data_IF_003697837022
#
_entry.id   IF_003697837022
#
_cell.length_a   1.000
_cell.length_b   1.000
_cell.length_c   1.000
_cell.angle_alpha   90.00
_cell.angle_beta   90.00
_cell.angle_gamma   90.00
#
_symmetry.space_group_name_H-M   'P 1'
#
loop_
_entity.id
_entity.type
_entity.pdbx_description
1 polymer ?
#
# COMPACT_ATOMS: atom_id res chain seq x y z
N UNK A 1 22.13 -34.48 10.57
CA UNK A 1 23.32 -33.63 9.97
C UNK A 1 22.42 -32.27 9.40
N UNK A 2 23.36 -30.79 9.68
CA UNK A 2 23.03 -29.40 9.35
C UNK A 2 22.18 -29.29 8.34
N UNK A 3 20.53 -28.57 8.86
CA UNK A 3 20.09 -27.78 7.68
C UNK A 3 20.67 -26.23 8.25
N UNK A 4 21.56 -26.09 6.79
CA UNK A 4 21.93 -24.42 6.62
C UNK A 4 21.18 -23.57 6.71
N UNK A 5 21.65 -22.51 8.24
CA UNK A 5 21.83 -21.36 8.98
C UNK A 5 22.86 -20.87 7.69
N UNK A 6 22.26 -20.33 6.50
CA UNK A 6 22.99 -19.52 5.51
C UNK A 6 22.53 -18.15 6.13
N UNK A 7 23.93 -17.26 7.04
CA UNK A 7 24.02 -16.10 7.11
C UNK A 7 23.65 -15.47 6.23
N UNK A 8 22.90 -14.33 5.53
CA UNK A 8 22.06 -13.36 4.32
C UNK A 8 23.56 -13.31 4.48
N UNK A 9 24.59 -13.26 3.23
CA UNK A 9 26.04 -12.21 2.38
C UNK A 9 25.33 -11.39 2.04
N UNK A 10 24.44 -10.49 2.12
CA UNK A 10 24.16 -9.29 2.05
C UNK A 10 24.23 -7.96 3.70
N UNK A 11 24.88 -7.44 3.35
CA UNK A 11 25.41 -6.02 3.88
C UNK A 11 24.47 -5.18 4.88
N UNK A 12 23.81 -5.55 5.80
CA UNK A 12 23.20 -4.93 7.30
C UNK A 12 23.11 -5.78 8.07
N UNK A 13 23.73 -5.51 9.47
CA UNK A 13 24.38 -5.96 11.00
C UNK A 13 22.72 -5.43 11.52
N UNK A 14 22.10 -5.12 11.15
CA UNK A 14 19.99 -5.02 11.40
C UNK A 14 19.14 -5.64 10.56
N UNK A 15 18.38 -6.11 10.48
CA UNK A 15 17.40 -6.83 9.34
C UNK A 15 15.86 -6.40 10.29
N UNK A 16 15.14 -6.17 9.33
CA UNK A 16 13.76 -5.63 9.84
C UNK A 16 12.67 -5.80 8.88
N UNK A 17 11.82 -6.59 9.00
CA UNK A 17 10.97 -7.74 8.38
C UNK A 17 9.33 -7.50 8.83
N UNK A 18 8.36 -7.61 8.29
CA UNK A 18 7.07 -7.59 8.94
C UNK A 18 6.37 -9.42 8.46
N UNK A 19 5.47 -9.52 9.23
CA UNK A 19 5.20 -10.94 9.21
C UNK A 19 4.52 -11.67 7.64
N UNK A 20 3.78 -10.36 7.75
CA UNK A 20 2.80 -10.74 6.01
C UNK A 20 3.50 -9.13 5.47
N UNK A 21 3.29 -9.38 3.86
CA UNK A 21 2.88 -8.46 3.05
C UNK A 21 2.29 -7.43 2.78
N UNK A 22 0.94 -7.54 3.42
CA UNK A 22 -0.20 -6.46 3.39
C UNK A 22 -0.36 -7.28 4.55
N UNK A 23 -1.65 -5.98 5.26
CA UNK A 23 -2.59 -5.64 6.08
C UNK A 23 -3.90 -4.91 5.88
N UNK A 24 -5.04 -5.57 6.85
CA UNK A 24 -6.01 -4.90 6.51
C UNK A 24 -6.17 -4.40 7.98
N UNK A 25 -7.52 -3.13 8.19
CA UNK A 25 -7.50 -2.27 9.06
C UNK A 25 -8.29 -3.93 10.28
N UNK A 26 -7.96 -3.79 11.47
CA UNK A 26 -8.33 -4.60 12.42
C UNK A 26 -7.59 -5.65 12.38
N UNK A 27 -6.33 -5.53 12.20
CA UNK A 27 -4.70 -6.47 11.90
C UNK A 27 -3.97 -6.19 12.65
N UNK A 28 -3.17 -7.02 12.91
CA UNK A 28 -1.68 -6.04 13.92
C UNK A 28 -0.91 -6.81 13.00
N UNK A 29 0.72 -6.02 12.88
CA UNK A 29 1.46 -6.48 12.20
C UNK A 29 2.79 -6.32 13.11
N UNK A 30 3.38 -7.90 12.71
CA UNK A 30 4.31 -7.53 13.77
C UNK A 30 5.82 -7.33 13.14
N UNK A 31 6.30 -6.65 13.94
CA UNK A 31 7.58 -6.04 13.29
C UNK A 31 8.60 -6.10 13.66
N UNK A 32 9.62 -7.67 12.91
CA UNK A 32 10.80 -8.41 13.94
C UNK A 32 11.77 -7.42 13.40
N UNK A 33 12.48 -7.03 14.20
CA UNK A 33 14.04 -6.57 14.08
C UNK A 33 15.09 -7.34 14.62
N UNK A 34 16.18 -7.98 13.62
CA UNK A 34 16.98 -8.92 13.86
C UNK A 34 18.30 -8.55 14.21
N UNK A 35 19.20 -8.90 14.37
CA UNK A 35 20.88 -8.69 14.61
C UNK A 35 21.66 -9.87 15.02
N UNK A 36 22.89 -9.83 14.24
CA UNK A 36 23.76 -10.72 14.50
C UNK A 36 24.66 -10.15 15.43
N UNK A 37 25.09 -8.91 15.74
CA UNK A 37 25.87 -8.56 16.54
C UNK A 37 25.49 -8.89 17.83
N UNK A 38 26.73 -8.84 18.76
CA UNK A 38 27.11 -9.31 19.57
C UNK A 38 26.39 -8.08 21.16
N UNK A 39 26.37 -6.84 20.40
CA UNK A 39 25.43 -5.86 21.56
C UNK A 39 25.19 -4.70 20.44
N UNK A 40 24.01 -4.35 20.17
CA UNK A 40 23.61 -3.06 19.48
C UNK A 40 22.14 -2.61 19.99
N UNK A 41 22.12 -1.23 19.81
CA UNK A 41 21.00 -0.53 20.57
C UNK A 41 20.90 0.05 18.88
N UNK A 42 19.18 -0.34 18.52
CA UNK A 42 18.60 0.46 17.20
C UNK A 42 17.74 1.13 17.60
N UNK A 43 17.42 2.18 17.15
CA UNK A 43 16.04 3.13 17.91
C UNK A 43 15.73 2.75 16.36
N UNK A 44 13.70 2.69 16.54
CA UNK A 44 12.84 1.99 15.68
C UNK A 44 11.83 3.36 15.63
N UNK A 45 11.88 4.11 14.20
CA UNK A 45 10.50 5.44 14.39
C UNK A 45 9.55 4.87 13.43
N UNK A 46 8.42 4.90 14.47
CA UNK A 46 6.96 4.42 13.53
C UNK A 46 5.89 5.59 13.02
N UNK A 47 5.91 5.89 11.91
CA UNK A 47 5.50 7.02 11.88
C UNK A 47 4.25 6.89 10.69
N UNK A 48 3.05 7.70 11.06
CA UNK A 48 1.18 7.53 10.72
C UNK A 48 0.94 8.30 9.87
N UNK A 49 0.53 9.11 9.11
CA UNK A 49 -0.62 9.88 8.20
C UNK A 49 -1.18 10.64 9.21
N UNK A 50 -1.53 10.73 10.32
CA UNK A 50 -2.23 11.69 11.29
C UNK A 50 -1.17 12.04 12.01
N UNK A 51 0.44 12.22 11.32
CA UNK A 51 1.52 12.82 11.93
C UNK A 51 2.01 12.13 13.23
N UNK A 52 1.33 11.23 14.04
CA UNK A 52 1.39 10.07 14.76
C UNK A 52 2.88 9.56 14.79
N UNK A 53 4.01 9.70 15.99
CA UNK A 53 4.98 9.05 15.88
C UNK A 53 5.49 8.69 16.96
N UNK A 54 6.03 7.03 16.82
CA UNK A 54 6.04 6.59 18.49
C UNK A 54 7.70 6.50 18.20
N UNK A 55 8.41 5.91 19.22
CA UNK A 55 10.00 5.60 19.33
C UNK A 55 10.13 4.27 20.06
N UNK A 56 11.09 2.98 19.59
CA UNK A 56 11.02 2.09 20.15
C UNK A 56 12.59 1.70 20.11
N UNK A 57 13.55 2.10 21.62
CA UNK A 57 14.61 1.75 21.82
C UNK A 57 15.41 0.17 22.08
N UNK A 58 15.59 -0.88 20.65
CA UNK A 58 15.97 -1.78 21.01
C UNK A 58 17.29 -2.25 21.40
N UNK A 59 17.96 -3.01 22.26
CA UNK A 59 19.02 -4.02 22.90
C UNK A 59 18.93 -5.42 22.04
N UNK A 60 19.65 -5.24 20.76
CA UNK A 60 20.03 -6.29 20.24
C UNK A 60 21.09 -7.22 20.61
N UNK A 61 21.47 -8.82 21.28
CA UNK A 61 22.38 -9.35 21.47
C UNK A 61 22.61 -10.47 20.81
N UNK A 62 22.56 -11.01 19.50
CA UNK A 62 22.23 -12.18 18.53
C UNK A 62 21.04 -12.44 18.66
N UNK A 63 20.29 -11.57 19.05
CA UNK A 63 18.52 -12.06 18.93
C UNK A 63 17.61 -11.44 18.26
N UNK A 64 16.39 -11.21 18.55
CA UNK A 64 15.21 -10.48 17.99
C UNK A 64 14.42 -10.27 18.57
N UNK A 65 13.83 -8.78 18.48
CA UNK A 65 12.73 -9.02 19.28
C UNK A 65 11.96 -8.35 18.23
N UNK A 66 10.32 -8.23 18.55
CA UNK A 66 9.26 -7.74 17.81
C UNK A 66 8.54 -6.51 18.46
N UNK A 67 7.90 -5.71 18.01
CA UNK A 67 6.98 -4.54 17.98
C UNK A 67 5.67 -5.02 17.16
N UNK A 68 4.58 -5.30 18.09
CA UNK A 68 3.31 -5.01 17.55
C UNK A 68 2.51 -4.09 17.07
N UNK A 69 1.69 -3.75 15.73
CA UNK A 69 1.34 -2.91 15.52
C UNK A 69 -0.10 -2.70 15.10
N UNK A 70 -0.70 -2.29 15.98
CA UNK A 70 -2.06 -2.15 15.46
C UNK A 70 -2.74 -1.88 14.14
N UNK A 71 -3.68 -2.10 13.32
CA UNK A 71 -3.50 -1.63 11.89
C UNK A 71 -5.08 -0.67 12.22
N UNK A 72 -5.46 0.06 11.65
CA UNK A 72 -6.30 1.04 11.67
C UNK A 72 -7.31 1.30 10.50
N UNK A 73 -8.08 2.06 10.38
CA UNK A 73 -8.90 2.90 9.24
C UNK A 73 -7.53 3.60 8.72
N UNK A 74 -7.45 4.37 9.39
CA UNK A 74 -6.73 5.52 9.28
C UNK A 74 -5.21 5.10 8.65
N UNK A 75 -4.80 3.95 9.21
CA UNK A 75 -3.45 3.20 8.55
C UNK A 75 -3.25 3.07 6.63
N UNK A 76 -4.78 3.21 6.75
CA UNK A 76 -4.91 3.54 4.91
C UNK A 76 -4.09 3.95 3.91
N UNK A 77 -3.30 3.22 3.01
CA UNK A 77 -1.81 3.65 2.16
C UNK A 77 -0.23 3.99 2.82
N UNK A 78 -0.41 3.03 4.14
CA UNK A 78 0.58 2.65 4.74
C UNK A 78 1.00 3.32 5.99
N UNK A 79 2.08 2.61 7.01
CA UNK A 79 3.01 3.14 8.02
C UNK A 79 4.16 2.98 7.56
N UNK A 80 4.92 4.22 7.72
CA UNK A 80 6.15 4.33 7.88
C UNK A 80 7.05 3.83 8.82
N UNK A 81 8.57 2.90 8.91
CA UNK A 81 9.26 2.47 9.56
C UNK A 81 10.51 2.90 9.10
N UNK A 82 10.96 3.80 10.33
CA UNK A 82 12.12 4.44 9.79
C UNK A 82 13.09 3.62 11.43
N UNK A 83 14.39 3.29 10.99
CA UNK A 83 15.73 2.71 11.91
C UNK A 83 16.92 3.28 11.80
N UNK A 84 17.31 3.37 12.91
CA UNK A 84 18.73 3.82 13.36
C UNK A 84 19.52 3.00 14.30
N UNK A 85 20.94 3.18 13.72
CA UNK A 85 21.96 2.35 15.06
C UNK A 85 23.59 2.95 14.94
N UNK A 86 24.14 3.25 16.05
CA UNK A 86 25.56 3.30 15.48
C UNK A 86 26.05 2.22 16.24
N UNK A 87 26.95 1.27 15.70
CA UNK A 87 27.92 0.57 15.89
C UNK A 87 28.97 0.47 15.09
N UNK A 88 30.17 -0.44 15.56
CA UNK A 88 32.18 -0.30 14.74
C UNK A 88 32.06 1.02 14.42
N UNK A 89 32.17 2.55 14.89
CA UNK A 89 32.67 3.44 14.10
C UNK A 89 31.82 4.25 12.94
N UNK A 90 30.62 3.31 12.77
CA UNK A 90 29.69 3.61 11.48
C UNK A 90 28.07 3.82 12.35
N UNK A 91 27.15 5.19 11.58
CA UNK A 91 25.86 5.04 11.92
C UNK A 91 25.30 4.54 10.45
N UNK A 92 24.01 4.01 10.88
CA UNK A 92 23.48 3.46 9.66
C UNK A 92 22.03 3.76 10.08
N UNK A 93 21.02 3.61 8.92
CA UNK A 93 19.82 3.72 8.76
C UNK A 93 19.37 3.54 7.53
N UNK A 94 17.71 2.90 7.86
CA UNK A 94 16.94 2.38 6.84
C UNK A 94 15.69 2.64 6.73
N UNK A 95 14.85 2.59 6.14
CA UNK A 95 13.61 2.59 5.99
C UNK A 95 12.91 0.74 5.95
N UNK A 96 11.75 0.67 6.24
CA UNK A 96 10.73 -0.94 6.16
C UNK A 96 9.10 0.09 5.53
N UNK A 97 8.29 -0.05 4.82
CA UNK A 97 6.91 -0.08 4.72
C UNK A 97 6.03 -0.94 5.25
N UNK A 98 5.44 -0.90 6.30
CA UNK A 98 4.21 -2.06 6.11
C UNK A 98 3.15 -1.03 5.36
N UNK A 99 2.51 -2.12 4.38
CA UNK A 99 1.60 -2.07 3.47
C UNK A 99 0.38 -1.88 3.73
N UNK A 100 -0.71 -0.85 3.85
CA UNK A 100 -1.99 -1.34 4.12
C UNK A 100 -2.63 -0.76 3.00
N UNK A 101 -3.30 -1.88 1.93
CA UNK A 101 -3.96 -1.14 0.81
C UNK A 101 -5.08 -0.65 1.36
N UNK A 102 -5.60 0.54 0.34
CA UNK A 102 -6.58 0.65 -0.09
C UNK A 102 -7.90 -0.60 -0.65
N UNK A 103 -9.18 -0.89 -0.08
CA UNK A 103 -9.64 -1.73 -0.48
C UNK A 103 -9.96 -1.35 -1.85
N UNK A 104 -10.31 -2.88 -2.98
CA UNK A 104 -10.28 -2.39 -4.82
C UNK A 104 -11.97 -2.09 -4.25
N UNK A 105 -12.15 -0.67 -5.21
CA UNK A 105 -12.90 -0.24 -5.02
C UNK A 105 -14.07 -0.21 -6.87
N UNK A 106 -13.35 -1.55 -7.34
CA UNK A 106 -13.68 -1.87 -8.61
C UNK A 106 -15.56 -2.32 -8.78
N UNK A 107 -15.90 -1.49 -9.58
CA UNK A 107 -17.20 -1.38 -10.17
C UNK A 107 -17.07 -2.23 -11.19
N UNK A 108 -18.02 -3.53 -11.08
CA UNK A 108 -18.27 -4.80 -12.31
C UNK A 108 -19.51 -3.81 -12.96
N UNK A 109 -19.70 -3.38 -14.03
CA UNK A 109 -20.53 -2.98 -15.41
C UNK A 109 -20.67 -3.98 -16.16
N UNK A 110 -22.17 -4.48 -16.43
CA UNK A 110 -22.47 -5.46 -17.10
C UNK A 110 -23.55 -5.01 -18.27
N UNK A 111 -23.39 -4.99 -19.49
CA UNK A 111 -24.14 -4.30 -20.50
C UNK A 111 -25.49 -5.34 -20.85
N UNK A 112 -26.47 -4.83 -20.73
CA UNK A 112 -27.61 -5.82 -20.81
C UNK A 112 -28.08 -6.28 -22.43
N UNK A 113 -28.15 -4.82 -22.75
CA UNK A 113 -28.94 -4.68 -24.23
C UNK A 113 -28.30 -3.95 -24.82
N UNK A 114 -26.76 -4.06 -25.56
CA UNK A 114 -26.16 -3.32 -26.14
C UNK A 114 -26.54 -3.91 -27.57
N UNK A 115 -26.92 -3.53 -28.28
CA UNK A 115 -27.19 -4.32 -29.79
C UNK A 115 -25.71 -3.30 -30.99
N UNK A 116 -25.33 -4.73 -31.81
CA UNK A 116 -24.15 -4.26 -32.74
C UNK A 116 -24.72 -3.07 -33.35
N UNK A 117 -26.22 -3.27 -33.82
CA UNK A 117 -26.59 -2.31 -35.13
C UNK A 117 -28.06 -1.58 -34.72
N UNK A 118 -27.71 -0.19 -34.74
CA UNK A 118 -28.68 0.74 -35.03
C UNK A 118 -29.85 0.64 -35.86
N UNK A 119 -30.91 1.41 -35.74
CA UNK A 119 -32.09 1.85 -36.69
C UNK A 119 -31.66 2.66 -36.46
N UNK A 120 -31.42 4.16 -37.78
CA UNK A 120 -31.33 5.46 -37.79
C UNK A 120 -32.88 5.83 -36.96
N UNK A 121 -32.91 7.07 -36.47
CA UNK A 121 -33.85 7.65 -35.89
C UNK A 121 -35.20 6.16 -34.73
N UNK A 122 -34.45 4.75 -34.28
CA UNK A 122 -35.49 4.28 -33.08
C UNK A 122 -34.78 5.03 -31.71
N UNK A 123 -35.99 4.47 -31.14
CA UNK A 123 -35.90 4.50 -29.76
C UNK A 123 -35.12 3.43 -29.22
N UNK A 124 -33.92 3.60 -28.31
CA UNK A 124 -33.33 2.44 -27.76
C UNK A 124 -33.26 3.01 -26.40
N UNK A 125 -33.12 1.23 -25.82
CA UNK A 125 -32.84 1.16 -24.15
C UNK A 125 -31.63 0.69 -24.01
N UNK A 126 -30.93 1.30 -22.94
CA UNK A 126 -29.72 0.38 -22.90
C UNK A 126 -29.63 0.30 -21.18
N UNK A 127 -29.65 -1.01 -20.46
CA UNK A 127 -29.97 -1.76 -19.46
C UNK A 127 -28.27 -1.72 -18.90
N UNK A 128 -27.81 -1.40 -17.92
CA UNK A 128 -26.97 -1.81 -17.06
C UNK A 128 -26.91 -2.64 -16.22
N UNK A 129 -26.20 -3.35 -15.47
CA UNK A 129 -25.81 -4.18 -14.36
C UNK A 129 -24.57 -3.85 -13.54
N UNK A 130 -24.89 -2.69 -11.81
CA UNK A 130 -23.48 -2.56 -11.74
C UNK A 130 -23.71 -3.01 -10.09
N UNK A 131 -22.14 -3.82 -10.02
CA UNK A 131 -21.80 -4.21 -8.94
C UNK A 131 -20.46 -4.07 -7.98
N UNK A 132 -20.56 -3.91 -6.92
CA UNK A 132 -19.43 -3.85 -6.48
C UNK A 132 -18.33 -5.12 -6.33
N UNK A 133 -17.31 -5.16 -5.96
CA UNK A 133 -16.57 -6.03 -5.59
C UNK A 133 -16.44 -7.11 -5.60
N UNK A 134 -17.47 -7.46 -4.31
CA UNK A 134 -17.98 -8.50 -3.53
C UNK A 134 -18.90 -8.71 -4.24
N UNK A 135 -19.30 -8.68 -5.73
CA UNK A 135 -20.79 -8.60 -6.04
C UNK A 135 -22.48 -8.24 -5.96
N UNK A 136 -22.20 -7.81 -4.70
CA UNK A 136 -23.14 -6.81 -3.93
C UNK A 136 -23.68 -5.92 -4.62
N UNK A 137 -25.30 -5.59 -5.05
CA UNK A 137 -25.86 -4.09 -5.36
C UNK A 137 -25.17 -3.10 -4.98
N UNK A 138 -24.95 -2.02 -5.54
CA UNK A 138 -24.38 -0.91 -5.00
C UNK A 138 -25.22 0.48 -5.65
N UNK A 139 -25.84 1.83 -4.77
CA UNK A 139 -25.45 2.67 -5.48
C UNK A 139 -24.69 3.11 -6.69
N UNK A 140 -25.14 3.56 -7.12
CA UNK A 140 -24.15 4.17 -8.36
C UNK A 140 -24.75 5.36 -9.24
N UNK A 141 -24.07 6.68 -9.49
CA UNK A 141 -24.05 7.20 -10.83
C UNK A 141 -23.75 7.19 -12.11
N UNK A 142 -24.82 7.26 -12.94
CA UNK A 142 -23.87 7.25 -14.21
C UNK A 142 -24.00 8.75 -15.23
N UNK A 143 -22.93 8.63 -15.64
CA UNK A 143 -22.93 9.31 -16.74
C UNK A 143 -22.08 7.96 -17.78
N UNK A 144 -22.97 8.95 -18.78
CA UNK A 144 -23.28 8.06 -20.52
C UNK A 144 -22.26 9.17 -21.55
N UNK A 145 -22.08 8.68 -22.47
CA UNK A 145 -21.68 9.85 -23.55
C UNK A 145 -21.54 8.90 -24.80
N UNK A 146 -21.73 9.47 -25.86
CA UNK A 146 -21.90 8.87 -27.27
C UNK A 146 -21.28 10.12 -28.16
N UNK A 147 -20.69 9.76 -28.89
CA UNK A 147 -19.69 10.61 -30.35
C UNK A 147 -19.83 9.88 -31.67
N UNK A 148 -19.32 10.73 -32.77
CA UNK A 148 -19.11 9.79 -34.15
C UNK A 148 -17.46 9.35 -34.34
N UNK A 149 -17.81 8.06 -34.31
CA UNK A 149 -15.93 7.82 -34.06
C UNK A 149 -14.74 7.68 -35.28
N UNK A 150 -15.79 8.67 -36.10
CA UNK A 150 -14.79 9.21 -37.36
C UNK A 150 -14.16 10.22 -36.92
N UNK A 151 -14.51 11.27 -35.63
CA UNK A 151 -13.87 12.47 -35.21
C UNK A 151 -12.05 11.84 -34.52
N UNK A 152 -12.46 10.77 -34.81
CA UNK A 152 -10.85 10.05 -33.64
C UNK A 152 -10.07 10.08 -35.18
N UNK A 153 -10.42 10.11 -36.25
CA UNK A 153 -9.26 10.37 -37.66
C UNK A 153 -9.08 11.94 -37.41
N UNK A 154 -9.64 12.82 -36.53
CA UNK A 154 -8.71 13.79 -36.37
C UNK A 154 -8.27 14.32 -34.95
N UNK A 155 -9.00 13.77 -34.11
CA UNK A 155 -8.21 14.01 -32.94
C UNK A 155 -8.88 12.84 -32.28
N UNK A 156 -7.65 11.99 -31.02
CA UNK A 156 -8.27 10.74 -30.68
C UNK A 156 -9.35 11.17 -29.30
N UNK A 157 -10.25 10.37 -29.15
CA UNK A 157 -11.10 10.89 -27.95
C UNK A 157 -10.56 9.76 -26.63
N UNK A 158 -10.10 10.78 -25.66
CA UNK A 158 -9.40 9.56 -24.68
C UNK A 158 -10.74 10.29 -22.71
N UNK A 159 -10.82 9.47 -22.53
CA UNK A 159 -11.69 10.20 -21.21
C UNK A 159 -10.25 10.00 -19.81
N UNK A 160 -9.98 11.12 -19.55
CA UNK A 160 -8.88 11.40 -18.68
C UNK A 160 -10.14 11.39 -17.23
N UNK A 161 -10.40 10.46 -16.29
CA UNK A 161 -11.27 10.12 -15.31
C UNK A 161 -10.73 9.40 -13.90
N UNK A 162 -10.14 10.48 -13.05
CA UNK A 162 -9.58 9.17 -12.04
C UNK A 162 -10.25 10.13 -10.60
N UNK A 163 -11.18 9.65 -10.52
CA UNK A 163 -12.27 10.57 -9.67
C UNK A 163 -11.61 9.92 -8.11
N UNK A 164 -11.13 8.38 -7.82
CA UNK A 164 -10.22 8.81 -6.33
C UNK A 164 -8.68 8.29 -6.56
N UNK A 165 -8.42 9.55 -5.27
CA UNK A 165 -6.77 9.92 -5.19
C UNK A 165 -6.81 8.85 -3.38
N UNK A 166 -5.71 7.88 -3.94
CA UNK A 166 -5.52 6.47 -3.13
C UNK A 166 -3.47 7.12 -2.86
N UNK A 167 -3.55 8.31 -1.80
CA UNK A 167 -2.25 8.52 -1.38
C UNK A 167 -1.71 7.83 -1.17
N UNK A 168 -0.36 7.04 -1.41
CA UNK A 168 0.15 6.55 -0.86
C UNK A 168 1.05 7.25 0.97
N UNK A 169 1.06 6.67 1.86
CA UNK A 169 1.71 7.79 2.63
C UNK A 169 3.46 7.57 2.34
N UNK A 170 3.84 8.58 2.34
CA UNK A 170 5.55 8.90 2.19
C UNK A 170 6.23 9.04 3.68
N UNK A 171 6.74 8.57 4.79
CA UNK A 171 7.01 9.25 5.94
C UNK A 171 7.78 9.97 6.07
N UNK A 172 8.00 10.44 7.39
CA UNK A 172 8.45 12.30 7.68
C UNK A 172 9.82 11.61 8.06
N UNK A 173 10.76 12.30 7.12
CA UNK A 173 11.91 12.22 6.87
C UNK A 173 12.33 13.74 7.58
N UNK A 174 12.61 13.55 8.90
CA UNK A 174 13.48 14.75 9.85
C UNK A 174 14.76 14.91 9.36
N UNK A 175 14.74 15.95 8.43
CA UNK A 175 16.56 16.34 8.83
C UNK A 175 16.92 16.63 10.02
N UNK A 176 17.72 15.98 10.23
CA UNK A 176 19.31 16.24 11.41
C UNK A 176 19.78 16.71 10.66
N UNK A 177 19.81 18.35 11.30
CA UNK A 177 20.48 19.27 11.70
C UNK A 177 21.50 19.12 12.18
N UNK A 178 22.68 18.35 11.56
CA UNK A 178 24.30 18.60 12.44
C UNK A 178 25.22 19.91 12.29
#
# INVERSE_FOLDING_TARGET
MSSKDKIPSDASIVAITSDKETYKPGEEAILKVKSGAKSIYVMVEISRQDSSVSKHYLHLNRNHKQINIPISAQDMGGIHVNWYYVAYNSFAKGSHTISVPFPKKDLEITTNTFRDKLVPGSQETWRFTIKGSQKEPVSAEVLASMYDASLDAFEPHQWRFSPISKPQFRGITEHTLI
#
